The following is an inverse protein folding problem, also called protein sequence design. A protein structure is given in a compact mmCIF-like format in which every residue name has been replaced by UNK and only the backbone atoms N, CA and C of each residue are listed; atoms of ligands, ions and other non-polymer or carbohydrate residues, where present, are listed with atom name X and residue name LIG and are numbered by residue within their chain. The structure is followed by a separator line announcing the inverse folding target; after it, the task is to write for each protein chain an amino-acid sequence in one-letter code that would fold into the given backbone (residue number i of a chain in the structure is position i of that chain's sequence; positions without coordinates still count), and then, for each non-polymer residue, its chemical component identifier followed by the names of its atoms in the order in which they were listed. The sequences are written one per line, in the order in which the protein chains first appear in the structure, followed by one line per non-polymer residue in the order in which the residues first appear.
data_IF_347537118172
#
_entry.id   IF_347537118172
#
_cell.length_a   1.000
_cell.length_b   1.000
_cell.length_c   1.000
_cell.angle_alpha   90.00
_cell.angle_beta   90.00
_cell.angle_gamma   90.00
#
_symmetry.space_group_name_H-M   'P 1'
#
loop_
_entity.id
_entity.type
_entity.pdbx_description
1 polymer ?
#
# COMPACT_ATOMS: atom_id res chain seq x y z
N UNK A 1 31.52 29.92 -10.36
CA UNK A 1 30.51 30.04 -10.37
C UNK A 1 29.85 29.21 -10.68
N UNK A 2 29.88 27.58 -10.11
CA UNK A 2 29.60 26.31 -10.07
C UNK A 2 27.91 26.18 -10.34
N UNK A 3 27.60 26.12 -11.54
CA UNK A 3 25.91 25.94 -11.57
C UNK A 3 25.47 24.81 -11.15
N UNK A 4 24.65 24.77 -10.40
CA UNK A 4 24.12 24.05 -9.14
C UNK A 4 23.28 22.88 -10.28
N UNK A 5 23.26 21.80 -10.10
CA UNK A 5 22.83 20.95 -10.99
C UNK A 5 21.22 20.17 -10.60
N UNK A 6 20.11 20.85 -11.26
CA UNK A 6 18.55 20.87 -10.86
C UNK A 6 18.34 19.12 -10.54
N UNK A 7 17.71 18.17 -9.56
CA UNK A 7 17.28 17.07 -9.05
C UNK A 7 16.00 16.53 -10.06
N UNK A 8 16.43 15.71 -10.91
CA UNK A 8 15.31 15.26 -11.93
C UNK A 8 14.94 14.57 -10.89
N UNK A 9 13.44 14.34 -11.48
CA UNK A 9 12.01 13.66 -10.28
C UNK A 9 12.23 12.26 -10.51
N UNK A 10 11.59 11.61 -9.73
CA UNK A 10 11.22 10.22 -9.78
C UNK A 10 10.97 9.67 -10.81
N UNK A 11 10.02 9.70 -11.78
CA UNK A 11 9.71 9.53 -13.23
C UNK A 11 10.38 9.60 -14.06
N UNK A 12 12.03 10.14 -13.90
CA UNK A 12 12.60 10.42 -15.39
C UNK A 12 13.25 9.14 -15.11
N UNK A 13 13.10 8.20 -16.45
CA UNK A 13 13.39 6.94 -16.96
C UNK A 13 14.53 7.27 -17.64
N UNK A 14 15.43 8.05 -17.47
CA UNK A 14 16.67 8.28 -18.26
C UNK A 14 17.85 7.82 -17.59
N UNK A 15 17.36 7.25 -16.04
CA UNK A 15 18.13 6.29 -15.05
C UNK A 15 18.15 4.79 -14.81
N UNK A 16 17.30 4.33 -16.03
CA UNK A 16 17.68 2.50 -16.60
C UNK A 16 18.24 2.32 -17.55
N UNK A 17 19.43 2.61 -17.37
CA UNK A 17 20.68 2.33 -18.35
C UNK A 17 21.72 1.08 -17.56
N UNK A 18 21.34 -0.15 -17.54
CA UNK A 18 22.15 -0.94 -17.18
C UNK A 18 22.83 -1.07 -17.48
N UNK A 19 25.12 -1.00 -17.30
CA UNK A 19 26.02 -0.64 -18.11
C UNK A 19 26.64 -2.01 -18.56
N UNK A 20 26.79 -2.09 -19.38
CA UNK A 20 27.89 -3.50 -20.04
C UNK A 20 29.15 -3.72 -18.95
N UNK A 21 29.12 -4.37 -19.04
CA UNK A 21 30.51 -4.46 -18.05
C UNK A 21 31.85 -3.47 -18.57
N UNK A 22 31.73 -3.61 -19.94
CA UNK A 22 33.02 -3.07 -20.86
C UNK A 22 32.83 -1.13 -20.22
N UNK A 23 31.30 -1.22 -19.84
CA UNK A 23 31.35 0.80 -19.29
C UNK A 23 31.03 0.90 -18.41
N UNK A 24 30.92 -0.16 -17.33
CA UNK A 24 30.84 -0.49 -15.92
C UNK A 24 32.81 -0.07 -15.23
N UNK A 25 32.91 -0.93 -15.93
CA UNK A 25 35.07 -0.28 -15.17
C UNK A 25 35.33 0.33 -15.67
N UNK A 26 35.16 1.12 -17.09
CA UNK A 26 35.70 2.27 -17.37
C UNK A 26 34.71 3.54 -16.88
N UNK A 27 33.59 3.72 -15.65
CA UNK A 27 33.05 4.51 -15.18
C UNK A 27 31.95 5.32 -16.38
N UNK A 28 31.68 5.21 -17.72
CA UNK A 28 31.37 5.39 -18.91
C UNK A 28 29.80 5.36 -18.98
N UNK A 29 28.98 5.94 -19.68
CA UNK A 29 27.94 6.00 -20.07
C UNK A 29 27.61 4.77 -21.04
N UNK A 30 26.69 4.10 -20.43
CA UNK A 30 26.53 3.23 -21.53
C UNK A 30 25.51 3.34 -22.21
N UNK A 31 25.42 3.76 -23.72
CA UNK A 31 23.94 3.84 -24.58
C UNK A 31 24.02 3.45 -26.33
N UNK A 32 22.85 3.00 -26.85
CA UNK A 32 22.53 2.55 -27.99
C UNK A 32 22.52 1.35 -27.96
N UNK A 33 21.77 0.28 -26.87
CA UNK A 33 21.40 -1.10 -26.75
C UNK A 33 22.57 -1.83 -26.80
N UNK A 34 22.06 -3.15 -26.94
CA UNK A 34 23.61 -4.70 -27.00
C UNK A 34 23.65 -4.93 -28.20
N UNK A 35 24.74 -4.62 -29.36
CA UNK A 35 25.91 -3.95 -28.31
C UNK A 35 26.16 -2.45 -28.14
N UNK A 36 26.69 -1.57 -27.04
CA UNK A 36 26.43 -0.61 -27.08
C UNK A 36 27.02 0.43 -28.07
N UNK A 37 27.37 1.97 -28.17
CA UNK A 37 28.06 2.95 -28.82
C UNK A 37 29.41 2.66 -28.61
N UNK A 38 29.98 2.60 -27.52
CA UNK A 38 31.23 2.70 -26.90
C UNK A 38 32.07 1.30 -27.58
N UNK A 39 31.03 -0.01 -27.43
CA UNK A 39 31.57 -1.13 -27.47
C UNK A 39 31.70 -1.52 -29.03
N UNK A 40 31.20 -1.01 -30.02
CA UNK A 40 31.19 -0.86 -31.09
C UNK A 40 32.57 -0.10 -31.67
N UNK A 41 32.41 0.98 -31.22
CA UNK A 41 33.91 1.69 -31.40
C UNK A 41 35.01 1.44 -31.46
N UNK A 42 35.43 0.57 -30.36
CA UNK A 42 36.28 0.31 -29.92
C UNK A 42 36.50 -1.47 -29.65
N UNK A 43 35.83 -1.85 -30.70
CA UNK A 43 35.67 -3.38 -30.39
C UNK A 43 36.14 -3.92 -29.48
N UNK A 44 35.13 -3.73 -28.68
CA UNK A 44 35.10 -4.61 -27.08
C UNK A 44 33.88 -5.16 -27.35
N UNK A 45 33.75 -6.39 -26.52
CA UNK A 45 32.68 -7.27 -26.09
C UNK A 45 31.77 -6.62 -25.20
N UNK A 46 30.46 -6.84 -25.35
CA UNK A 46 29.31 -5.52 -24.74
C UNK A 46 28.55 -6.95 -24.26
N UNK A 47 29.32 -7.05 -22.82
CA UNK A 47 28.54 -8.38 -22.47
C UNK A 47 27.47 -7.55 -21.17
N UNK A 48 26.05 -8.18 -20.87
CA UNK A 48 25.24 -7.62 -19.47
C UNK A 48 26.39 -7.84 -18.17
N UNK A 49 26.06 -7.41 -17.00
CA UNK A 49 26.66 -7.25 -15.86
C UNK A 49 26.10 -8.82 -15.54
N UNK A 50 27.21 -9.93 -14.88
CA UNK A 50 27.04 -11.23 -13.92
C UNK A 50 26.55 -10.81 -12.72
N UNK A 51 25.24 -10.57 -12.69
CA UNK A 51 24.49 -10.42 -11.11
C UNK A 51 24.89 -11.94 -10.38
N UNK A 52 26.11 -10.79 -9.87
CA UNK A 52 26.50 -12.06 -8.75
C UNK A 52 25.48 -12.18 -7.16
N UNK A 53 24.64 -13.39 -8.05
CA UNK A 53 23.45 -13.66 -6.80
C UNK A 53 24.52 -13.87 -5.26
N UNK A 54 24.90 -13.60 -4.92
CA UNK A 54 24.61 -13.26 -2.92
C UNK A 54 23.95 -14.81 -2.82
N UNK A 55 24.42 -15.56 -2.68
CA UNK A 55 24.33 -16.83 -2.23
C UNK A 55 23.17 -16.55 -0.53
N UNK A 56 21.82 -16.64 -1.02
CA UNK A 56 20.86 -16.70 0.02
C UNK A 56 21.02 -17.64 0.47
N UNK A 57 21.54 -17.63 1.75
CA UNK A 57 21.93 -18.58 2.80
C UNK A 57 20.64 -18.14 3.61
N UNK A 58 19.37 -19.13 3.45
CA UNK A 58 18.53 -20.11 4.49
C UNK A 58 19.21 -20.06 5.97
N UNK A 59 19.55 -19.57 7.01
CA UNK A 59 19.73 -20.22 8.41
C UNK A 59 18.21 -20.42 8.88
N UNK A 60 18.28 -21.99 8.63
CA UNK A 60 16.95 -22.42 9.61
C UNK A 60 17.47 -22.30 10.97
N UNK A 61 16.75 -21.24 11.85
CA UNK A 61 16.60 -21.63 12.90
C UNK A 61 15.72 -23.14 13.43
N UNK A 62 16.54 -24.20 13.70
CA UNK A 62 15.96 -25.23 14.60
C UNK A 62 15.89 -24.62 16.05
N UNK A 63 14.42 -25.05 16.55
CA UNK A 63 14.81 -24.71 17.84
C UNK A 63 15.29 -25.70 19.07
N UNK A 64 15.90 -24.42 19.51
CA UNK A 64 17.16 -25.08 20.96
C UNK A 64 16.09 -25.12 21.81
N UNK A 65 16.30 -26.25 22.48
CA UNK A 65 15.45 -26.50 23.43
C UNK A 65 15.77 -26.28 24.57
N UNK A 66 14.71 -25.35 25.32
CA UNK A 66 15.09 -24.45 26.58
C UNK A 66 15.85 -25.31 27.56
N UNK A 67 17.01 -24.74 27.58
CA UNK A 67 18.13 -25.01 28.99
C UNK A 67 17.26 -23.80 29.80
N UNK A 68 16.44 -24.30 30.79
CA UNK A 68 16.16 -23.59 31.82
C UNK A 68 16.99 -22.62 32.88
N UNK A 69 16.95 -21.40 32.17
CA UNK A 69 17.39 -20.90 33.19
C UNK A 69 16.33 -19.38 33.15
N UNK A 70 15.48 -19.32 34.14
CA UNK A 70 14.74 -18.43 34.85
C UNK A 70 15.21 -16.67 34.81
N UNK A 71 15.08 -16.39 34.21
CA UNK A 71 14.85 -14.76 34.27
C UNK A 71 14.13 -14.04 33.77
N UNK A 72 13.96 -13.18 35.00
CA UNK A 72 12.18 -12.80 35.25
C UNK A 72 12.16 -11.67 33.56
N UNK A 73 10.86 -12.36 33.12
CA UNK A 73 9.74 -11.51 31.72
C UNK A 73 9.71 -10.29 31.72
N UNK A 74 10.26 -9.73 32.84
CA UNK A 74 9.72 -7.85 32.68
C UNK A 74 10.26 -6.81 31.92
N UNK A 75 11.74 -7.48 31.47
CA UNK A 75 12.04 -6.47 30.51
C UNK A 75 11.25 -6.63 28.66
N UNK A 76 10.84 -7.38 28.27
CA UNK A 76 10.40 -7.56 27.43
C UNK A 76 9.18 -6.79 27.02
N UNK A 77 8.38 -6.45 28.19
CA UNK A 77 7.16 -5.72 28.12
C UNK A 77 7.69 -3.99 28.10
N UNK A 78 8.53 -3.29 28.56
CA UNK A 78 8.59 -2.32 28.63
C UNK A 78 9.17 -1.28 26.81
N UNK A 79 9.67 -2.13 26.12
CA UNK A 79 10.17 -1.93 25.18
C UNK A 79 8.95 -1.50 23.59
N UNK A 80 7.73 -2.12 24.18
CA UNK A 80 6.51 -2.68 23.67
C UNK A 80 5.73 -1.33 23.57
N UNK A 81 5.87 -0.89 24.82
CA UNK A 81 5.20 0.50 25.22
C UNK A 81 5.33 1.13 24.36
N UNK A 82 6.60 1.40 24.09
CA UNK A 82 7.37 2.72 23.25
C UNK A 82 6.89 2.51 21.79
N UNK A 83 6.77 1.29 21.20
CA UNK A 83 6.43 1.24 19.65
C UNK A 83 4.18 0.86 19.81
N UNK A 84 3.77 0.86 20.94
CA UNK A 84 2.58 0.80 21.18
C UNK A 84 2.43 2.53 20.71
N UNK A 85 3.27 3.16 21.83
CA UNK A 85 2.74 5.07 21.59
C UNK A 85 2.98 5.79 20.49
N UNK A 86 4.35 5.07 19.46
CA UNK A 86 4.66 5.04 18.19
C UNK A 86 3.29 5.19 17.10
N UNK A 87 2.97 4.18 17.48
CA UNK A 87 1.63 3.20 16.43
C UNK A 87 0.99 3.72 16.66
N UNK A 88 0.51 3.79 17.96
CA UNK A 88 -0.93 5.72 18.08
C UNK A 88 -0.72 7.26 17.40
N UNK A 89 0.86 7.65 17.66
CA UNK A 89 0.70 8.68 17.13
C UNK A 89 0.68 8.80 15.70
N UNK A 90 1.08 7.34 15.14
CA UNK A 90 1.36 7.02 13.41
C UNK A 90 -0.47 7.11 12.86
N UNK A 91 -1.21 6.12 13.72
CA UNK A 91 -2.75 6.13 13.07
C UNK A 91 -3.40 7.74 12.98
N UNK A 92 -2.93 8.24 14.01
CA UNK A 92 -3.52 10.02 14.43
C UNK A 92 -2.85 10.33 12.73
N UNK A 93 -1.67 10.32 12.28
CA UNK A 93 -1.38 11.18 11.61
C UNK A 93 -2.06 10.36 10.06
N UNK A 94 -2.32 9.43 10.05
CA UNK A 94 -2.37 9.17 8.76
C UNK A 94 -3.61 9.60 8.41
N UNK A 95 -4.47 10.33 8.87
CA UNK A 95 -5.81 10.92 8.93
C UNK A 95 -6.62 10.94 7.94
N UNK A 96 -7.24 9.46 7.54
CA UNK A 96 -8.00 9.11 6.42
C UNK A 96 -9.12 9.53 6.00
N UNK A 97 -9.85 9.89 7.00
CA UNK A 97 -10.69 10.75 7.38
C UNK A 97 -11.62 11.71 8.14
N UNK A 98 -12.32 12.90 8.21
CA UNK A 98 -12.38 13.64 9.32
C UNK A 98 -12.83 12.94 10.68
N UNK A 99 -13.35 11.52 11.00
CA UNK A 99 -13.78 11.00 11.26
C UNK A 99 -12.53 9.85 11.64
N UNK A 100 -11.31 9.98 11.47
CA UNK A 100 -10.38 9.08 11.83
C UNK A 100 -9.79 8.68 13.08
N UNK A 101 -9.54 10.42 13.47
CA UNK A 101 -8.52 10.89 14.45
C UNK A 101 -8.63 10.23 15.62
N UNK A 102 -9.56 9.22 16.43
CA UNK A 102 -9.66 9.04 17.72
C UNK A 102 -9.18 7.24 17.45
N UNK A 103 -8.84 6.74 16.22
CA UNK A 103 -9.26 5.46 16.08
C UNK A 103 -8.20 4.68 16.77
N UNK A 104 -7.12 5.11 17.31
CA UNK A 104 -6.26 4.77 18.44
C UNK A 104 -6.69 3.87 19.05
N UNK A 105 -7.13 5.17 20.21
CA UNK A 105 -8.63 4.86 21.35
C UNK A 105 -9.36 3.98 20.74
N UNK A 106 -10.67 3.89 19.96
CA UNK A 106 -10.88 2.77 19.59
C UNK A 106 -10.82 1.67 19.79
N UNK A 107 -9.49 1.38 19.42
CA UNK A 107 -8.60 0.40 19.03
C UNK A 107 -8.17 -0.55 19.69
N UNK A 108 -7.85 0.50 21.02
CA UNK A 108 -6.96 -0.14 22.16
C UNK A 108 -7.15 -1.58 22.82
N UNK A 109 -8.85 -1.70 22.90
CA UNK A 109 -9.11 -2.54 23.75
C UNK A 109 -8.72 -3.90 22.82
N UNK A 110 -8.93 -3.80 21.66
CA UNK A 110 -8.97 -4.95 20.68
C UNK A 110 -7.07 -5.35 20.45
N UNK A 111 -6.56 -4.41 20.44
CA UNK A 111 -5.11 -4.17 20.52
C UNK A 111 -4.59 -4.95 21.67
N UNK A 112 -5.18 -5.33 22.88
CA UNK A 112 -4.94 -5.61 24.13
C UNK A 112 -5.04 -6.98 23.94
N UNK A 113 -6.22 -7.27 23.33
CA UNK A 113 -6.86 -8.63 23.31
C UNK A 113 -6.61 -9.72 22.31
N UNK A 114 -5.79 -8.94 21.28
CA UNK A 114 -5.76 -9.88 19.92
C UNK A 114 -4.36 -9.64 19.73
N UNK A 115 -3.63 -10.81 19.92
CA UNK A 115 -2.22 -11.22 19.54
C UNK A 115 -1.83 -10.64 18.27
N UNK A 116 -2.76 -10.69 16.87
CA UNK A 116 -2.82 -10.46 15.20
C UNK A 116 -2.72 -8.96 15.82
N UNK A 117 -3.79 -7.90 16.54
CA UNK A 117 -3.71 -6.34 16.22
C UNK A 117 -2.13 -5.98 17.37
N UNK A 118 -2.26 -6.69 18.18
CA UNK A 118 -0.86 -6.03 19.31
C UNK A 118 -0.11 -6.34 18.38
N UNK A 119 0.73 -7.47 17.82
CA UNK A 119 2.31 -7.47 16.76
C UNK A 119 1.75 -6.52 15.86
N UNK A 120 1.03 -6.51 14.97
CA UNK A 120 0.53 -5.21 14.01
C UNK A 120 1.15 -3.65 14.23
N UNK A 121 0.43 -3.67 15.85
CA UNK A 121 0.34 -2.12 16.33
C UNK A 121 1.95 -2.02 16.72
N UNK A 122 2.89 -3.38 17.25
CA UNK A 122 4.61 -3.09 17.35
C UNK A 122 5.07 -3.20 16.38
N UNK A 123 4.61 -3.64 15.49
CA UNK A 123 5.59 -3.59 13.84
C UNK A 123 5.42 -2.65 13.33
N UNK A 124 4.38 -1.62 13.10
CA UNK A 124 4.32 -0.01 12.77
C UNK A 124 4.86 0.44 13.62
N UNK A 125 4.67 0.45 14.70
CA UNK A 125 5.22 1.64 15.78
C UNK A 125 6.65 1.53 15.42
N UNK A 126 7.74 0.23 15.71
CA UNK A 126 9.07 -0.13 15.86
C UNK A 126 9.35 0.37 14.14
N UNK A 127 8.64 0.29 12.96
CA UNK A 127 9.03 0.61 11.69
C UNK A 127 8.93 2.17 11.70
N UNK A 128 8.14 2.77 12.20
CA UNK A 128 8.50 4.29 12.50
C UNK A 128 9.42 4.90 13.45
N UNK A 129 9.46 3.83 14.48
CA UNK A 129 10.71 4.00 15.41
C UNK A 129 12.47 4.33 14.43
N UNK A 130 12.25 3.48 13.44
CA UNK A 130 13.23 2.57 12.61
C UNK A 130 13.46 4.32 11.92
N UNK A 131 12.82 4.73 11.23
CA UNK A 131 12.71 5.83 10.65
C UNK A 131 12.75 7.13 11.09
N UNK A 132 12.84 7.41 12.34
CA UNK A 132 12.99 8.63 13.15
C UNK A 132 14.28 8.97 13.14
N UNK A 133 15.00 8.01 12.98
CA UNK A 133 16.65 8.31 13.31
C UNK A 133 17.39 8.45 12.21
N UNK A 134 16.76 8.99 11.44
CA UNK A 134 17.24 9.21 9.67
C UNK A 134 18.61 10.68 10.08
N UNK A 135 19.35 10.74 11.35
CA UNK A 135 20.33 11.38 11.29
C UNK A 135 21.71 10.63 11.64
N UNK A 136 21.65 9.75 12.25
CA UNK A 136 22.25 8.64 12.98
C UNK A 136 22.30 7.03 12.54
N UNK A 137 22.97 6.51 12.11
CA UNK A 137 22.96 5.15 11.82
C UNK A 137 23.41 4.15 12.94
N UNK A 138 23.06 4.71 13.89
CA UNK A 138 23.03 4.08 15.60
C UNK A 138 22.64 2.48 15.48
N UNK A 139 22.86 1.72 16.50
CA UNK A 139 22.56 0.28 16.36
C UNK A 139 21.12 -0.03 17.03
N UNK A 140 20.58 1.15 17.49
CA UNK A 140 18.83 1.32 17.86
C UNK A 140 18.34 1.31 17.23
N UNK A 141 18.57 1.84 15.65
CA UNK A 141 17.84 2.01 14.49
C UNK A 141 17.39 0.64 14.00
N UNK A 142 18.86 -0.23 13.90
CA UNK A 142 18.67 -1.29 13.21
C UNK A 142 18.16 -2.64 13.89
N UNK A 143 17.80 -2.19 15.23
CA UNK A 143 17.17 -3.07 16.49
C UNK A 143 15.94 -3.21 15.88
N UNK A 144 15.28 -1.80 16.05
CA UNK A 144 13.84 -1.37 15.66
C UNK A 144 13.52 -2.28 14.86
N UNK A 145 14.26 -1.85 13.57
CA UNK A 145 13.55 -2.28 11.84
C UNK A 145 13.58 -3.70 12.11
N UNK A 146 14.82 -4.33 12.99
CA UNK A 146 14.31 -6.10 13.29
C UNK A 146 12.82 -6.41 14.28
N UNK A 147 13.25 -5.94 15.12
CA UNK A 147 11.52 -5.85 15.77
C UNK A 147 10.48 -5.76 14.94
N UNK A 148 10.36 -4.25 14.32
CA UNK A 148 8.98 -4.54 12.86
C UNK A 148 8.83 -5.36 12.56
N UNK A 149 9.91 -6.19 11.71
CA UNK A 149 9.92 -7.12 10.94
C UNK A 149 9.54 -8.66 11.45
N UNK A 150 9.69 -8.79 12.86
CA UNK A 150 9.88 -10.15 13.41
C UNK A 150 8.37 -10.24 14.33
N UNK A 151 7.78 -8.85 14.44
CA UNK A 151 6.53 -8.50 15.01
C UNK A 151 5.47 -8.63 13.77
N UNK A 152 5.77 -8.42 12.82
CA UNK A 152 4.97 -8.71 11.53
C UNK A 152 4.76 -10.15 11.33
N UNK A 153 5.92 -10.76 10.99
CA UNK A 153 5.72 -12.34 10.99
C UNK A 153 5.12 -12.73 12.08
N UNK A 154 5.23 -12.75 13.22
CA UNK A 154 4.29 -13.08 14.22
C UNK A 154 2.66 -12.66 14.02
N UNK A 155 2.65 -11.61 13.61
CA UNK A 155 1.26 -11.20 13.16
C UNK A 155 0.57 -11.88 12.14
N UNK A 156 1.30 -12.47 10.99
CA UNK A 156 1.02 -13.25 10.16
C UNK A 156 0.42 -14.60 10.62
N UNK A 157 1.27 -15.36 11.79
CA UNK A 157 1.23 -17.08 12.18
C UNK A 157 0.22 -16.51 13.07
N UNK A 158 0.02 -15.18 13.52
CA UNK A 158 -1.14 -15.51 14.22
C UNK A 158 -2.47 -15.07 13.61
N UNK A 159 -2.82 -14.09 12.58
CA UNK A 159 -4.08 -14.25 11.52
C UNK A 159 -4.28 -15.62 11.01
N UNK A 160 -2.94 -16.59 10.48
CA UNK A 160 -3.65 -17.68 9.81
C UNK A 160 -3.81 -18.26 10.72
N UNK A 161 -3.54 -18.38 12.02
CA UNK A 161 -4.14 -18.82 12.94
C UNK A 161 -5.83 -19.32 13.56
N UNK A 162 -5.92 -17.53 13.48
CA UNK A 162 -7.22 -16.76 13.47
C UNK A 162 -7.67 -17.36 12.34
N UNK A 163 -7.98 -17.72 11.16
CA UNK A 163 -8.49 -17.85 10.18
C UNK A 163 -8.61 -19.07 10.03
N UNK A 164 -8.27 -20.35 10.84
CA UNK A 164 -8.78 -21.58 10.88
C UNK A 164 -10.06 -21.44 11.62
N UNK A 165 -10.83 -20.54 12.03
CA UNK A 165 -11.85 -20.71 13.09
C UNK A 165 -13.00 -20.30 11.85
N UNK A 166 -14.18 -20.85 12.00
CA UNK A 166 -15.42 -20.83 11.50
C UNK A 166 -15.69 -19.19 11.69
N UNK A 167 -16.19 -18.75 10.57
CA UNK A 167 -16.64 -17.59 10.54
C UNK A 167 -15.66 -16.29 11.07
N UNK A 168 -14.21 -16.36 11.36
CA UNK A 168 -13.36 -15.74 11.84
C UNK A 168 -13.20 -14.11 10.05
N UNK A 169 -13.80 -14.56 9.17
CA UNK A 169 -14.02 -12.89 8.68
C UNK A 169 -14.55 -12.13 8.79
N UNK A 170 -15.35 -12.26 9.90
CA UNK A 170 -16.53 -11.49 10.12
C UNK A 170 -16.21 -10.69 11.43
N UNK A 171 -14.70 -11.26 12.53
CA UNK A 171 -14.31 -11.20 13.43
C UNK A 171 -13.34 -9.38 12.91
N UNK A 172 -13.68 -8.41 14.36
CA UNK A 172 -13.10 -7.05 14.20
C UNK A 172 -11.69 -7.24 13.93
N UNK A 173 -10.99 -7.78 14.93
CA UNK A 173 -9.44 -8.09 14.83
C UNK A 173 -9.02 -8.76 13.14
N UNK A 174 -9.65 -9.67 12.74
CA UNK A 174 -9.40 -9.85 11.30
C UNK A 174 -9.58 -9.33 10.41
N UNK A 175 -10.38 -8.14 10.62
CA UNK A 175 -10.62 -6.89 9.54
C UNK A 175 -9.63 -5.86 9.62
N UNK A 176 -9.34 -5.39 10.82
CA UNK A 176 -8.68 -4.46 11.19
C UNK A 176 -6.80 -5.23 11.19
N UNK A 177 -6.48 -6.22 11.32
CA UNK A 177 -5.63 -6.48 11.45
C UNK A 177 -4.90 -7.04 9.79
N UNK A 178 -6.18 -7.52 8.51
CA UNK A 178 -5.74 -7.10 7.58
C UNK A 178 -5.35 -6.07 6.74
N UNK A 179 -6.41 -4.74 7.53
CA UNK A 179 -5.57 -3.33 6.99
C UNK A 179 -4.87 -3.01 7.55
N UNK A 180 -4.06 -3.76 8.26
CA UNK A 180 -2.77 -3.03 9.32
C UNK A 180 -1.44 -3.54 8.82
N UNK A 181 -1.84 -5.10 8.49
CA UNK A 181 -0.96 -5.33 7.35
C UNK A 181 -0.49 -4.99 6.40
N UNK A 182 -2.25 -4.60 5.36
CA UNK A 182 -1.59 -3.77 4.40
C UNK A 182 -0.81 -2.60 4.27
N UNK A 183 -1.57 -1.79 5.48
CA UNK A 183 -1.02 -0.40 6.13
C UNK A 183 0.98 -0.51 6.22
N UNK A 184 1.23 -1.52 7.20
CA UNK A 184 2.77 -2.11 6.90
C UNK A 184 3.35 -2.40 5.71
N UNK A 185 2.62 -2.96 4.92
CA UNK A 185 3.86 -3.14 3.80
C UNK A 185 3.42 -2.22 2.68
N UNK A 186 2.73 -1.41 2.81
CA UNK A 186 3.04 0.10 1.89
C UNK A 186 4.13 0.80 2.30
N UNK A 187 4.05 1.04 3.76
CA UNK A 187 5.09 1.86 4.74
C UNK A 187 6.67 1.04 4.45
N UNK A 188 6.44 -0.35 4.53
CA UNK A 188 7.98 -0.89 4.46
C UNK A 188 8.44 -1.15 3.11
N UNK A 189 7.72 -1.24 1.93
CA UNK A 189 7.92 -1.64 0.85
C UNK A 189 8.08 -0.28 -0.63
N UNK A 190 8.86 0.15 -1.28
CA UNK A 190 9.00 0.99 -2.05
C UNK A 190 8.19 0.89 -3.49
N UNK A 191 8.12 -0.58 -3.56
CA UNK A 191 6.97 -0.77 -5.45
C UNK A 191 5.80 -0.04 -4.83
N UNK A 192 5.02 -0.95 -3.69
CA UNK A 192 4.08 -0.53 -3.54
C UNK A 192 3.34 -1.90 -4.01
N UNK A 193 3.86 -2.99 -4.72
CA UNK A 193 3.23 -4.08 -5.22
C UNK A 193 2.36 -4.99 -4.77
N UNK A 194 3.39 -5.54 -3.19
CA UNK A 194 2.78 -6.40 -2.11
C UNK A 194 1.80 -5.75 -1.54
N UNK A 195 1.55 -3.96 -1.47
CA UNK A 195 0.46 -3.71 -0.44
C UNK A 195 -0.31 -3.48 -1.74
N UNK A 196 -0.45 -3.40 -3.07
CA UNK A 196 -1.72 -3.61 -4.15
C UNK A 196 -2.50 -4.69 -4.16
N UNK A 197 -1.45 -6.09 -4.07
CA UNK A 197 -2.02 -7.23 -3.94
C UNK A 197 -2.86 -7.68 -2.89
N UNK A 198 -2.36 -7.17 -1.27
CA UNK A 198 -2.81 -7.23 -0.39
C UNK A 198 -3.92 -6.65 -0.33
N UNK A 199 -4.30 -5.66 -0.28
CA UNK A 199 -5.52 -4.98 -0.80
C UNK A 199 -6.74 -5.35 -1.50
N UNK A 200 -6.03 -5.60 -3.17
CA UNK A 200 -7.32 -6.66 -3.96
C UNK A 200 -7.31 -7.71 -3.49
N UNK A 201 -6.51 -8.46 -3.00
CA UNK A 201 -6.65 -10.12 -3.27
C UNK A 201 -7.15 -9.96 -0.85
N UNK A 202 -7.00 -9.62 -0.59
CA UNK A 202 -7.25 -9.51 0.89
C UNK A 202 -8.19 -8.61 1.44
N UNK A 203 -7.76 -7.81 1.53
CA UNK A 203 -9.32 -6.72 2.21
C UNK A 203 -10.22 -6.42 1.41
N UNK A 204 -9.67 -6.04 0.13
CA UNK A 204 -11.38 -5.86 -0.59
C UNK A 204 -12.22 -7.22 -0.69
N UNK A 205 -11.46 -8.90 -1.20
CA UNK A 205 -12.35 -9.96 -1.20
C UNK A 205 -13.01 -10.09 0.56
N UNK A 206 -12.08 -9.72 2.01
CA UNK A 206 -12.76 -9.64 2.88
C UNK A 206 -14.08 -8.74 2.78
N UNK A 207 -13.71 -7.17 2.97
CA UNK A 207 -15.35 -6.86 2.62
C UNK A 207 -16.27 -7.11 1.84
N UNK A 208 -15.78 -7.58 0.59
CA UNK A 208 -16.76 -8.45 -0.21
C UNK A 208 -17.89 -9.49 0.38
N UNK A 209 -16.89 -10.39 1.23
CA UNK A 209 -17.65 -11.33 1.64
C UNK A 209 -18.58 -11.26 3.04
N UNK A 210 -17.93 -10.15 3.51
CA UNK A 210 -18.61 -9.29 4.45
C UNK A 210 -20.00 -8.71 4.45
N UNK A 211 -20.33 -7.89 3.18
CA UNK A 211 -21.13 -7.57 1.86
C UNK A 211 -21.16 -5.78 2.24
N UNK A 212 -21.94 -4.98 2.14
CA UNK A 212 -22.20 -3.91 1.89
C UNK A 212 -23.34 -3.85 3.31
N UNK A 213 -22.92 -3.69 4.61
CA UNK A 213 -24.13 -3.42 5.46
C UNK A 213 -24.63 -2.24 5.90
N UNK A 214 -26.23 -1.85 5.52
CA UNK A 214 -26.59 -1.01 6.32
C UNK A 214 -26.19 -0.56 7.76
N UNK A 215 -25.60 -1.42 8.43
CA UNK A 215 -25.51 -1.47 10.51
C UNK A 215 -23.74 -2.23 10.10
N UNK A 216 -23.12 -1.36 9.74
CA UNK A 216 -21.77 -1.82 10.39
C UNK A 216 -21.35 -1.51 11.53
N UNK A 217 -21.40 -1.98 12.73
CA UNK A 217 -20.50 -1.59 13.65
C UNK A 217 -19.90 0.01 13.89
N UNK A 218 -19.36 0.80 14.64
CA UNK A 218 -18.96 1.81 14.48
C UNK A 218 -18.05 1.83 14.11
N UNK A 219 -16.85 1.18 14.42
CA UNK A 219 -15.16 0.63 14.56
C UNK A 219 -15.33 -0.02 13.10
N UNK A 220 -16.02 -0.61 12.45
CA UNK A 220 -16.10 -1.22 10.86
C UNK A 220 -15.91 -0.64 10.05
N UNK A 221 -17.54 0.79 10.32
CA UNK A 221 -17.21 2.01 9.39
C UNK A 221 -15.92 2.82 9.19
N UNK A 222 -15.49 2.98 10.26
CA UNK A 222 -14.03 3.79 10.62
C UNK A 222 -12.81 3.20 9.49
N UNK A 223 -13.15 1.64 9.61
CA UNK A 223 -11.98 0.50 8.73
C UNK A 223 -12.46 0.91 7.41
N UNK A 224 -13.85 1.25 7.01
CA UNK A 224 -14.10 0.91 5.53
C UNK A 224 -13.94 2.40 5.05
N UNK A 225 -14.30 3.59 5.86
CA UNK A 225 -13.71 4.91 5.60
C UNK A 225 -12.89 4.83 5.31
N UNK A 226 -11.50 4.67 5.99
CA UNK A 226 -9.83 4.64 5.74
C UNK A 226 -9.58 3.54 4.58
N UNK A 227 -10.06 2.49 4.17
CA UNK A 227 -10.24 1.02 3.02
C UNK A 227 -10.27 2.22 1.48
N UNK A 228 -11.33 2.70 1.69
CA UNK A 228 -11.88 3.27 0.57
C UNK A 228 -10.84 4.58 0.29
N UNK A 229 -9.65 5.07 1.04
CA UNK A 229 -8.87 6.20 0.67
C UNK A 229 -8.32 5.05 -0.28
N UNK A 230 -7.60 3.92 0.64
CA UNK A 230 -6.28 3.69 0.17
C UNK A 230 -6.48 2.75 -0.98
N UNK A 231 -8.28 2.20 -1.55
CA UNK A 231 -8.56 1.55 -2.23
C UNK A 231 -8.83 1.97 -3.55
N UNK A 232 -8.56 3.25 -3.49
CA UNK A 232 -9.50 4.67 -4.73
C UNK A 232 -7.78 4.63 -5.42
N UNK A 233 -6.88 4.68 -4.10
CA UNK A 233 -5.21 5.29 -4.33
C UNK A 233 -5.36 4.10 -5.12
N UNK A 234 -4.93 3.08 -5.07
CA UNK A 234 -4.81 1.73 -5.23
C UNK A 234 -4.74 1.56 -7.07
N UNK A 235 -6.26 1.53 -7.21
CA UNK A 235 -7.48 1.42 -8.01
C UNK A 235 -6.54 2.69 -9.59
N UNK A 236 -6.41 3.81 -9.17
CA UNK A 236 -5.91 4.70 -10.11
C UNK A 236 -4.13 4.74 -10.57
N UNK A 237 -3.39 4.19 -9.45
CA UNK A 237 -2.36 4.03 -9.29
C UNK A 237 -1.73 2.54 -10.38
N UNK A 238 -2.79 1.87 -10.10
CA UNK A 238 -2.30 0.46 -10.62
C UNK A 238 -3.07 0.47 -12.28
N UNK A 239 -4.17 1.52 -12.52
CA UNK A 239 -4.75 1.16 -13.41
C UNK A 239 -6.57 -0.13 -13.34
N UNK A 240 -6.23 -0.32 -12.45
CA UNK A 240 -7.00 -1.65 -11.91
C UNK A 240 -8.66 -1.24 -11.29
N UNK A 241 -9.69 -1.91 -11.91
CA UNK A 241 -11.27 -1.40 -11.43
C UNK A 241 -11.12 -2.01 -9.72
N UNK A 242 -12.55 -1.29 -9.12
CA UNK A 242 -12.67 -1.71 -8.00
C UNK A 242 -14.27 -1.69 -7.85
N UNK A 243 -14.41 -2.48 -6.67
CA UNK A 243 -15.78 -3.13 -6.39
C UNK A 243 -16.62 -1.67 -5.68
N UNK A 244 -15.78 -0.83 -5.07
CA UNK A 244 -16.40 0.37 -4.58
C UNK A 244 -17.04 1.45 -5.39
N UNK A 245 -16.69 1.11 -6.94
CA UNK A 245 -17.92 1.75 -7.51
C UNK A 245 -19.26 1.44 -8.06
N UNK A 246 -19.70 0.38 -7.59
CA UNK A 246 -20.64 -0.44 -7.75
C UNK A 246 -21.91 0.01 -6.80
N UNK A 247 -23.26 0.51 -7.10
CA UNK A 247 -24.27 1.60 -6.93
C UNK A 247 -24.33 0.86 -5.26
N UNK A 248 -24.30 -0.67 -4.94
CA UNK A 248 -24.76 -1.18 -3.75
C UNK A 248 -23.35 -0.70 -2.59
N UNK A 249 -22.39 -0.54 -3.26
CA UNK A 249 -21.20 0.54 -1.82
C UNK A 249 -21.02 2.08 -1.92
N UNK A 250 -21.80 2.55 -3.04
CA UNK A 250 -21.90 3.85 -2.85
C UNK A 250 -23.34 4.04 -2.06
N UNK A 251 -24.23 3.49 -2.30
CA UNK A 251 -25.45 3.80 -1.36
C UNK A 251 -25.16 3.40 -0.20
N UNK A 252 -24.73 2.43 0.19
CA UNK A 252 -24.19 2.43 1.74
C UNK A 252 -23.71 2.83 2.92
N UNK A 253 -23.82 4.19 2.09
CA UNK A 253 -22.95 4.86 2.92
C UNK A 253 -23.66 6.10 3.96
N UNK A 254 -23.85 5.97 5.26
CA UNK A 254 -24.04 7.09 5.81
C UNK A 254 -23.93 8.17 5.65
N UNK A 255 -24.69 8.84 4.80
CA UNK A 255 -25.03 10.62 4.38
C UNK A 255 -25.35 10.62 3.09
N UNK A 256 -25.36 9.81 2.16
CA UNK A 256 -25.95 9.71 1.19
C UNK A 256 -27.52 9.51 0.66
N UNK A 257 -28.16 9.21 2.19
CA UNK A 257 -29.21 9.23 1.37
C UNK A 257 -29.70 10.48 2.20
N UNK A 258 -30.75 10.76 0.93
CA UNK A 258 -31.63 11.89 0.98
C UNK A 258 -30.97 13.42 1.04
N UNK A 259 -31.40 13.92 -0.07
CA UNK A 259 -31.01 15.42 -0.47
C UNK A 259 -30.02 16.65 0.65
N UNK A 260 -29.35 16.00 1.07
CA UNK A 260 -28.56 16.53 1.46
C UNK A 260 -26.73 16.72 0.67
N UNK A 261 -26.62 17.94 0.91
CA UNK A 261 -25.46 18.32 -0.52
C UNK A 261 -24.06 17.15 -0.67
N UNK A 262 -23.64 16.42 -1.43
CA UNK A 262 -22.52 15.13 -1.01
C UNK A 262 -21.27 16.87 -0.96
N UNK A 263 -21.38 18.02 -1.22
CA UNK A 263 -20.12 18.58 -1.13
C UNK A 263 -20.31 19.30 0.92
N UNK A 264 -20.98 18.76 1.25
CA UNK A 264 -21.16 19.08 3.04
C UNK A 264 -19.33 18.52 3.52
N UNK A 265 -18.94 17.49 3.58
CA UNK A 265 -17.56 16.79 3.10
C UNK A 265 -17.07 17.41 1.97
N UNK A 266 -15.89 18.07 2.13
CA UNK A 266 -14.98 18.27 0.43
C UNK A 266 -14.29 17.08 0.14
N UNK A 267 -13.65 15.78 1.34
CA UNK A 267 -12.96 14.90 1.06
C UNK A 267 -14.28 14.07 1.07
N UNK A 268 -15.15 13.74 1.41
CA UNK A 268 -15.44 12.46 0.69
C UNK A 268 -16.21 12.49 -0.99
N UNK A 269 -16.72 14.06 -1.08
CA UNK A 269 -16.95 14.27 -2.44
C UNK A 269 -15.51 13.91 -3.30
N UNK A 270 -14.55 14.23 -2.83
CA UNK A 270 -12.95 14.14 -4.14
C UNK A 270 -13.10 12.54 -3.75
N UNK A 271 -12.65 11.56 -2.40
CA UNK A 271 -13.15 10.28 -2.74
C UNK A 271 -14.31 9.62 -3.23
N UNK A 272 -15.56 9.77 -3.45
CA UNK A 272 -16.02 9.30 -4.74
C UNK A 272 -15.88 9.17 -5.81
N UNK A 273 -15.54 11.04 -6.31
CA UNK A 273 -15.08 11.20 -7.58
C UNK A 273 -13.56 10.03 -7.76
N UNK A 274 -12.22 10.29 -7.07
CA UNK A 274 -11.65 9.12 -7.15
C UNK A 274 -11.88 7.77 -7.35
N UNK A 275 -13.10 7.51 -7.15
CA UNK A 275 -13.61 6.11 -7.12
C UNK A 275 -14.28 5.68 -8.99
N UNK A 276 -14.91 6.73 -9.51
CA UNK A 276 -15.43 6.85 -10.07
C UNK A 276 -14.45 7.01 -11.15
N UNK A 277 -13.62 7.91 -11.26
CA UNK A 277 -12.55 7.67 -12.20
C UNK A 277 -11.80 7.05 -12.27
N UNK A 278 -11.21 6.05 -11.08
CA UNK A 278 -10.46 4.39 -11.52
C UNK A 278 -11.41 3.87 -12.26
N UNK A 279 -12.71 3.81 -12.02
CA UNK A 279 -14.00 3.02 -13.00
C UNK A 279 -13.38 3.39 -14.06
N UNK A 280 -14.18 4.50 -14.52
CA UNK A 280 -14.14 4.85 -15.93
C UNK A 280 -12.80 4.72 -16.62
N UNK A 281 -11.49 4.95 -16.13
CA UNK A 281 -10.37 4.94 -16.61
C UNK A 281 -10.38 3.68 -16.78
N UNK A 282 -10.80 2.20 -15.79
CA UNK A 282 -10.82 0.87 -16.22
C UNK A 282 -11.24 0.70 -17.67
N UNK A 283 -12.80 0.80 -17.49
CA UNK A 283 -13.35 0.92 -18.65
C UNK A 283 -12.98 1.71 -19.77
N UNK A 284 -12.30 2.93 -19.91
CA UNK A 284 -12.16 3.32 -21.34
C UNK A 284 -10.89 2.53 -21.92
N UNK A 285 -9.54 2.00 -21.11
CA UNK A 285 -8.55 1.21 -21.64
C UNK A 285 -9.17 -0.04 -21.94
N UNK A 286 -10.10 -0.88 -21.26
CA UNK A 286 -10.44 -2.18 -21.47
C UNK A 286 -11.39 -1.83 -23.19
N UNK A 287 -11.83 -0.90 -23.57
CA UNK A 287 -13.14 -0.60 -24.45
C UNK A 287 -11.63 -0.63 -25.87
N UNK A 288 -10.91 0.51 -25.20
CA UNK A 288 -9.60 1.29 -26.54
C UNK A 288 -9.12 0.19 -26.96
N UNK A 289 -8.76 -1.20 -25.67
CA UNK A 289 -8.06 -2.07 -26.16
C UNK A 289 -8.52 -3.30 -26.80
N UNK A 290 -9.40 -3.57 -26.67
CA UNK A 290 -10.20 -4.40 -27.21
C UNK A 290 -11.07 -3.89 -28.66
N UNK A 291 -10.82 -2.55 -28.87
CA UNK A 291 -10.55 -1.78 -30.43
C UNK A 291 -9.73 -1.98 -31.28
N UNK A 292 -9.13 -2.90 -32.76
CA UNK A 292 -8.43 -2.70 -33.68
C UNK A 292 -8.07 -1.60 -33.72
N UNK A 293 -6.87 -0.90 -33.40
CA UNK A 293 -6.15 0.43 -33.82
C UNK A 293 -6.86 1.27 -34.98
N UNK A 294 -6.44 0.30 -36.14
CA UNK A 294 -7.37 1.05 -37.61
C UNK A 294 -9.20 1.39 -37.33
N UNK A 295 -9.77 0.49 -36.49
CA UNK A 295 -11.24 0.81 -36.37
C UNK A 295 -11.63 2.09 -35.45
N UNK A 296 -10.57 2.30 -34.07
CA UNK A 296 -10.99 3.38 -33.60
C UNK A 296 -11.31 4.86 -33.68
N UNK A 297 -10.69 5.25 -34.59
CA UNK A 297 -11.27 6.64 -35.07
C UNK A 297 -12.67 6.62 -35.71
N UNK A 298 -13.42 5.88 -35.83
CA UNK A 298 -14.69 5.55 -36.19
C UNK A 298 -15.71 4.66 -35.42
N UNK A 299 -15.23 4.08 -34.62
CA UNK A 299 -16.17 2.83 -33.41
C UNK A 299 -16.69 4.09 -32.34
N UNK A 300 -18.33 3.56 -32.55
CA UNK A 300 -19.41 4.22 -31.44
C UNK A 300 -18.81 4.43 -30.14
N UNK A 301 -18.55 3.48 -29.69
CA UNK A 301 -17.87 3.32 -28.48
C UNK A 301 -16.92 4.27 -27.73
N UNK A 302 -16.08 4.51 -29.43
CA UNK A 302 -15.18 5.80 -28.87
C UNK A 302 -15.60 7.28 -28.32
N UNK A 303 -16.78 7.60 -29.31
CA UNK A 303 -17.75 8.79 -28.57
C UNK A 303 -18.33 8.30 -27.31
N UNK A 304 -18.73 7.36 -27.40
CA UNK A 304 -19.34 7.42 -25.90
C UNK A 304 -18.66 7.47 -24.60
N UNK A 305 -17.06 7.01 -24.78
CA UNK A 305 -16.36 7.18 -23.98
C UNK A 305 -16.12 8.63 -23.79
N UNK A 306 -15.68 9.26 -24.68
CA UNK A 306 -15.79 10.59 -24.88
C UNK A 306 -16.64 11.55 -23.88
N UNK A 307 -18.15 11.50 -23.98
CA UNK A 307 -18.89 12.03 -23.09
C UNK A 307 -19.16 11.08 -21.69
N UNK A 308 -18.80 10.01 -21.69
CA UNK A 308 -18.66 9.44 -20.27
C UNK A 308 -17.86 10.27 -19.68
N UNK A 309 -16.35 10.87 -20.32
CA UNK A 309 -15.37 11.51 -19.39
C UNK A 309 -15.55 12.83 -19.54
N UNK A 310 -16.17 13.65 -20.27
CA UNK A 310 -16.95 15.03 -20.36
C UNK A 310 -17.75 14.98 -19.05
N UNK A 311 -18.58 13.76 -18.68
CA UNK A 311 -19.58 14.28 -17.33
C UNK A 311 -18.62 13.96 -16.51
N UNK A 312 -17.34 13.71 -16.05
CA UNK A 312 -16.86 13.10 -15.43
C UNK A 312 -15.85 14.79 -14.95
N UNK A 313 -15.68 15.30 -16.16
CA UNK A 313 -14.61 16.60 -16.17
C UNK A 313 -15.76 17.35 -15.58
N UNK A 314 -16.93 17.85 -16.17
CA UNK A 314 -18.10 18.74 -15.30
C UNK A 314 -18.22 18.64 -13.82
N UNK A 315 -18.06 17.28 -13.39
CA UNK A 315 -18.28 17.17 -12.23
C UNK A 315 -16.62 17.76 -11.47
N UNK A 316 -16.02 17.50 -11.80
CA UNK A 316 -14.64 18.04 -11.38
C UNK A 316 -14.01 19.35 -11.13
N UNK A 317 -15.28 19.96 -12.43
CA UNK A 317 -14.94 21.50 -12.52
C UNK A 317 -15.87 22.33 -11.85
N UNK A 318 -17.24 21.66 -11.28
CA UNK A 318 -18.50 22.38 -10.39
C UNK A 318 -19.01 22.79 -11.59
N UNK A 319 -18.85 22.65 -12.80
CA UNK A 319 -19.71 23.28 -14.20
C UNK A 319 -20.89 22.53 -13.86
N UNK A 320 -21.91 22.74 -13.54
CA UNK A 320 -23.39 22.06 -13.69
C UNK A 320 -23.93 22.68 -14.82
#
# INVERSE_FOLDING_TARGET
MKARKRPLGHLDKRKKVTRCQSCLSRRIKCEGGIPCRYCVRNDKDCLPQTVVHGEIKFIAVTEIAPVSSTMPSQLSRQDDDVYLDLFAAFIRRCQFTSGFVSVDSDLISLIYTSPLLHNLAVAIGALEASRRVSCSKTYESRTAQVVAFKSYGRAIAALRSRLTITKALHFEDVLWGSFLLGLFELISETSGERFAQHMLLGMLRLLQLNGPVQSWAYLRRKLVDAFRVLEANRAILFGNGTCLSQPVWLLSQPGITARENIFSDPTEAILVLKIQMASFSKRFFDQIESIPKHRRPFHPAIQALAFGGVVIGQKLTGQH
#
